data_IF_531206710876
#
_entry.id   IF_531206710876
#
_cell.length_a   1.000
_cell.length_b   1.000
_cell.length_c   1.000
_cell.angle_alpha   90.00
_cell.angle_beta   90.00
_cell.angle_gamma   90.00
#
_symmetry.space_group_name_H-M   'P 1'
#
loop_
_entity.id
_entity.type
_entity.pdbx_description
1 polymer ?
#
# COMPACT_ATOMS: atom_id res chain seq x y z
N UNK A 1 -15.35 2.77 22.67
CA UNK A 1 -15.32 1.31 22.60
C UNK A 1 -13.99 0.87 22.03
N UNK A 2 -13.46 -0.14 23.39
CA UNK A 2 -11.77 -0.28 22.83
C UNK A 2 -11.60 -1.33 21.35
N UNK A 3 -11.12 -0.29 21.08
CA UNK A 3 -9.99 -0.72 18.87
C UNK A 3 -9.12 -2.03 19.69
N UNK A 4 -9.74 -3.11 19.38
CA UNK A 4 -8.60 -4.25 19.21
C UNK A 4 -7.84 -4.46 18.40
N UNK A 5 -6.78 -3.53 18.88
CA UNK A 5 -5.69 -3.92 17.87
C UNK A 5 -4.51 -5.48 18.58
N UNK A 6 -4.55 -6.15 17.50
CA UNK A 6 -3.57 -7.10 17.76
C UNK A 6 -2.47 -6.97 17.31
N UNK A 7 -1.76 -6.77 18.53
CA UNK A 7 0.25 -7.07 17.86
C UNK A 7 0.31 -8.63 18.39
N UNK A 8 0.56 -8.95 17.01
CA UNK A 8 1.18 -10.40 16.53
C UNK A 8 2.51 -10.35 15.62
N UNK A 9 2.91 -11.77 16.16
CA UNK A 9 4.35 -11.63 15.79
C UNK A 9 3.87 -12.38 14.35
N UNK A 10 4.86 -11.14 13.28
CA UNK A 10 5.07 -11.90 11.88
C UNK A 10 6.01 -12.50 11.93
N UNK A 11 6.30 -13.79 12.19
CA UNK A 11 7.30 -14.60 11.46
C UNK A 11 7.79 -14.91 9.88
N UNK A 12 7.96 -13.96 8.88
CA UNK A 12 8.59 -14.20 7.27
C UNK A 12 7.58 -14.76 6.50
N UNK A 13 7.26 -14.22 5.52
CA UNK A 13 7.89 -14.32 4.12
C UNK A 13 7.19 -13.96 3.28
N UNK A 14 7.61 -13.14 2.20
CA UNK A 14 8.95 -12.78 1.70
C UNK A 14 9.33 -11.32 1.17
N UNK A 15 10.03 -10.36 1.73
CA UNK A 15 11.13 -9.49 0.77
C UNK A 15 12.05 -9.82 0.52
N UNK A 16 12.60 -10.24 -0.10
CA UNK A 16 14.25 -11.03 -0.20
C UNK A 16 15.05 -9.90 -0.30
N UNK A 17 15.44 -8.93 0.99
CA UNK A 17 16.33 -7.54 1.10
C UNK A 17 15.67 -7.06 2.69
N UNK A 18 15.97 -7.46 3.77
CA UNK A 18 17.26 -7.31 4.27
C UNK A 18 18.00 -7.46 5.35
N UNK A 19 17.57 -9.26 5.76
CA UNK A 19 17.68 -10.06 6.77
C UNK A 19 19.32 -10.43 7.20
N UNK A 20 20.22 -10.06 6.13
CA UNK A 20 21.47 -10.27 6.25
C UNK A 20 22.50 -9.34 6.82
N UNK A 21 21.88 -8.03 6.79
CA UNK A 21 22.95 -6.91 7.24
C UNK A 21 23.36 -6.57 8.88
N UNK A 22 23.45 -7.28 9.39
CA UNK A 22 24.18 -7.98 10.77
C UNK A 22 25.15 -8.83 10.75
N UNK A 23 26.30 -8.74 10.60
CA UNK A 23 27.21 -9.47 11.18
C UNK A 23 26.95 -9.47 12.22
N UNK A 24 26.95 -11.30 13.12
CA UNK A 24 27.01 -11.57 14.55
C UNK A 24 27.99 -11.43 14.90
N UNK A 25 28.66 -10.29 15.64
CA UNK A 25 29.38 -9.79 16.44
C UNK A 25 29.26 -9.75 17.99
N UNK A 26 28.22 -10.26 18.19
CA UNK A 26 27.64 -10.10 19.82
C UNK A 26 28.44 -11.65 20.28
N UNK A 27 28.78 -12.23 19.48
CA UNK A 27 29.61 -13.15 20.01
C UNK A 27 31.42 -13.28 20.26
N UNK A 28 31.64 -11.93 19.65
CA UNK A 28 32.90 -11.77 19.84
C UNK A 28 32.99 -10.84 20.96
N UNK A 29 32.35 -10.33 21.62
CA UNK A 29 32.09 -9.89 23.40
C UNK A 29 31.29 -10.17 24.32
N UNK A 30 30.75 -11.62 24.31
CA UNK A 30 30.32 -12.52 25.35
C UNK A 30 31.59 -12.42 26.81
N UNK A 31 32.43 -11.87 26.55
CA UNK A 31 33.77 -11.45 28.01
C UNK A 31 33.47 -10.44 28.59
N UNK A 32 32.82 -9.52 27.63
CA UNK A 32 32.87 -8.07 28.11
C UNK A 32 31.34 -7.19 28.71
N UNK A 33 31.23 -7.03 29.70
CA UNK A 33 29.87 -6.38 30.25
C UNK A 33 29.64 -5.19 29.11
N UNK A 34 27.96 -4.99 29.33
CA UNK A 34 27.73 -3.84 28.23
C UNK A 34 26.18 -3.84 28.11
N UNK A 35 25.25 -2.35 27.85
CA UNK A 35 24.25 -2.54 27.08
C UNK A 35 24.07 -2.46 25.64
N UNK A 36 23.18 -3.04 24.92
CA UNK A 36 22.83 -2.77 23.46
C UNK A 36 21.59 -2.74 23.13
N UNK A 37 21.36 -3.08 21.91
CA UNK A 37 19.97 -3.27 21.27
C UNK A 37 20.41 -4.51 20.75
N UNK A 38 19.65 -5.98 20.20
CA UNK A 38 20.17 -6.84 19.87
C UNK A 38 19.01 -7.37 18.77
N UNK A 39 19.97 -7.86 18.17
CA UNK A 39 19.62 -7.66 16.72
C UNK A 39 18.18 -7.80 16.10
N UNK A 40 16.93 -8.57 16.79
CA UNK A 40 16.32 -9.57 16.95
C UNK A 40 15.14 -8.67 17.05
N UNK A 41 15.16 -7.38 18.03
CA UNK A 41 14.48 -6.69 18.81
C UNK A 41 15.15 -5.08 17.89
N UNK A 42 15.98 -4.89 17.63
CA UNK A 42 16.32 -3.63 16.90
C UNK A 42 15.81 -2.98 15.71
N UNK A 43 15.00 -3.75 15.32
CA UNK A 43 13.73 -3.30 14.50
C UNK A 43 12.33 -3.56 14.65
N UNK A 44 11.64 -2.96 13.95
CA UNK A 44 9.79 -3.32 14.51
C UNK A 44 9.32 -2.25 13.63
N UNK A 45 8.26 -2.85 13.24
CA UNK A 45 7.02 -2.52 12.35
C UNK A 45 5.99 -2.43 12.65
N UNK A 46 5.31 -1.49 12.61
CA UNK A 46 3.99 -1.05 12.98
C UNK A 46 3.40 -1.38 12.04
N UNK A 47 1.55 -1.76 11.60
CA UNK A 47 0.78 -1.02 10.92
C UNK A 47 -0.25 -0.12 10.84
N UNK A 48 -0.42 1.21 11.21
CA UNK A 48 -1.25 1.99 11.58
C UNK A 48 -2.44 2.72 10.56
N UNK A 49 -3.36 3.50 11.00
CA UNK A 49 -4.52 4.04 9.86
C UNK A 49 -3.98 5.37 10.67
N UNK A 50 -4.37 6.24 9.98
CA UNK A 50 -4.75 7.72 10.83
C UNK A 50 -5.19 8.07 12.19
N UNK A 51 -5.06 8.93 12.60
CA UNK A 51 -5.46 8.92 14.27
C UNK A 51 -5.26 8.29 15.41
N UNK A 52 -4.64 7.05 14.47
CA UNK A 52 -4.17 6.00 15.67
C UNK A 52 -3.28 6.40 16.65
N UNK A 53 -3.39 5.61 17.99
CA UNK A 53 -3.45 5.91 19.07
C UNK A 53 -2.95 4.69 19.50
N UNK A 54 -1.09 3.77 19.63
CA UNK A 54 -1.12 2.39 20.16
C UNK A 54 0.43 2.40 20.85
N UNK A 55 0.94 1.39 21.58
CA UNK A 55 2.08 1.22 22.53
C UNK A 55 3.01 0.19 22.01
N UNK A 56 3.97 0.40 21.26
CA UNK A 56 4.96 -0.71 20.80
C UNK A 56 5.86 -0.92 22.10
N UNK A 57 5.85 -2.25 22.06
CA UNK A 57 6.76 -2.97 23.20
C UNK A 57 7.57 -3.78 22.33
N UNK A 58 8.01 -3.94 21.33
CA UNK A 58 8.87 -4.99 20.11
C UNK A 58 10.39 -4.95 20.67
N UNK A 59 10.65 -3.76 20.57
CA UNK A 59 11.98 -2.97 20.47
C UNK A 59 12.21 -2.98 22.07
N UNK A 60 13.48 -3.79 22.17
CA UNK A 60 14.41 -3.69 23.37
C UNK A 60 15.58 -3.45 23.47
N UNK A 61 16.72 -3.06 24.68
CA UNK A 61 17.20 -3.14 24.94
C UNK A 61 18.29 -4.10 26.10
N UNK A 62 19.13 -4.06 25.95
CA UNK A 62 19.24 -5.77 26.62
C UNK A 62 20.81 -5.40 27.68
N UNK A 63 21.43 -6.49 28.59
CA UNK A 63 22.52 -6.08 29.14
C UNK A 63 23.44 -7.43 28.98
N UNK A 64 24.53 -7.33 28.53
CA UNK A 64 25.42 -8.93 28.07
C UNK A 64 25.86 -10.20 29.20
N UNK A 65 25.44 -9.80 30.45
CA UNK A 65 25.34 -10.60 31.65
C UNK A 65 24.83 -9.65 32.16
N UNK A 66 23.56 -10.54 33.38
CA UNK A 66 23.21 -10.12 34.90
C UNK A 66 24.23 -9.06 35.88
N UNK A 67 23.60 -8.04 36.65
CA UNK A 67 24.11 -7.43 37.48
C UNK A 67 23.54 -7.60 38.63
N UNK A 68 24.14 -7.59 39.69
CA UNK A 68 23.52 -7.35 41.13
C UNK A 68 22.87 -5.81 41.21
N UNK A 69 23.25 -4.69 41.02
CA UNK A 69 22.18 -3.61 41.22
C UNK A 69 22.03 -3.33 39.79
N UNK A 70 21.01 -2.29 40.36
CA UNK A 70 20.20 -1.72 39.24
C UNK A 70 20.95 -0.88 37.69
N UNK A 71 20.65 -0.79 36.97
CA UNK A 71 20.96 -0.10 35.73
C UNK A 71 20.34 0.74 34.94
N UNK A 72 20.89 1.81 34.81
CA UNK A 72 19.94 2.90 34.08
C UNK A 72 20.57 3.14 33.01
N UNK A 73 19.98 3.27 32.01
CA UNK A 73 19.85 3.39 30.40
C UNK A 73 19.06 4.76 30.06
N UNK A 74 19.90 5.69 29.15
CA UNK A 74 19.19 6.62 28.65
C UNK A 74 18.72 6.13 27.33
N UNK A 75 18.15 6.91 26.67
CA UNK A 75 17.45 6.35 25.49
C UNK A 75 16.94 7.74 24.82
N UNK A 76 16.98 8.56 23.86
CA UNK A 76 16.35 9.22 22.71
C UNK A 76 16.55 8.77 21.37
N UNK A 77 14.92 9.66 20.35
CA UNK A 77 15.22 9.71 19.41
C UNK A 77 16.90 9.91 18.67
N UNK A 78 17.08 9.45 17.56
CA UNK A 78 18.50 10.03 16.94
C UNK A 78 18.16 11.10 15.47
N UNK A 79 16.60 11.12 15.43
CA UNK A 79 16.79 12.29 14.75
C UNK A 79 16.58 11.88 13.34
N UNK A 80 16.66 13.14 12.57
CA UNK A 80 16.75 13.08 10.68
C UNK A 80 18.37 12.66 10.62
N UNK A 81 19.36 12.78 11.16
CA UNK A 81 20.97 12.33 10.75
C UNK A 81 20.98 11.07 11.00
N UNK A 82 20.27 9.86 12.08
CA UNK A 82 20.68 9.00 11.89
C UNK A 82 19.50 8.07 11.00
N UNK A 83 18.47 8.72 10.74
CA UNK A 83 17.55 8.44 9.70
C UNK A 83 18.28 8.35 7.91
N UNK A 84 18.95 9.49 7.90
CA UNK A 84 19.38 9.57 6.63
C UNK A 84 20.87 8.61 6.42
N UNK A 85 21.40 8.26 7.78
CA UNK A 85 22.50 7.51 7.33
C UNK A 85 21.75 6.02 7.01
N UNK A 86 20.85 5.52 7.36
CA UNK A 86 20.18 4.22 7.63
C UNK A 86 19.18 4.63 6.18
N UNK A 87 18.63 5.61 5.72
CA UNK A 87 18.03 5.46 4.36
C UNK A 87 19.32 5.71 2.58
N UNK A 88 20.43 6.54 3.48
CA UNK A 88 21.34 5.96 2.25
C UNK A 88 22.13 4.26 2.32
N UNK A 89 22.48 3.87 3.61
CA UNK A 89 23.10 2.80 3.40
C UNK A 89 21.99 1.55 2.74
N UNK A 90 20.90 2.09 3.19
CA UNK A 90 19.35 0.80 2.95
C UNK A 90 18.80 1.48 1.41
N UNK A 91 19.29 2.21 0.98
CA UNK A 91 18.68 2.49 -0.25
C UNK A 91 17.27 2.41 -0.18
N UNK A 92 16.69 3.16 0.79
CA UNK A 92 15.00 3.47 1.20
C UNK A 92 14.90 5.56 1.31
N UNK A 93 13.35 5.30 1.46
CA UNK A 93 13.27 7.21 1.46
C UNK A 93 12.28 7.01 2.95
N UNK A 94 12.56 6.54 3.80
CA UNK A 94 11.80 6.32 5.01
C UNK A 94 11.67 8.29 5.17
N UNK A 95 10.28 8.57 5.99
CA UNK A 95 10.49 9.87 6.81
C UNK A 95 10.46 9.90 8.27
N UNK A 96 11.01 10.96 8.32
CA UNK A 96 11.02 10.79 10.17
C UNK A 96 9.62 11.15 10.61
N UNK A 97 9.73 9.94 11.87
CA UNK A 97 8.03 10.42 12.83
C UNK A 97 8.38 11.78 13.45
N UNK A 98 7.56 12.73 13.57
CA UNK A 98 7.42 14.37 14.10
C UNK A 98 7.13 13.39 16.02
N UNK A 99 7.83 14.85 16.69
CA UNK A 99 8.14 14.42 17.79
C UNK A 99 6.66 14.71 18.52
N UNK A 100 6.06 15.21 17.82
CA UNK A 100 4.10 15.34 18.16
C UNK A 100 3.42 14.01 18.90
N UNK A 101 3.81 13.25 17.87
CA UNK A 101 2.88 11.72 17.05
C UNK A 101 3.84 11.10 18.24
N UNK A 102 4.69 10.80 18.86
CA UNK A 102 5.19 10.08 20.08
C UNK A 102 5.15 10.44 21.47
N UNK A 103 5.75 9.66 22.01
CA UNK A 103 5.98 9.39 23.45
C UNK A 103 7.04 8.78 23.79
N UNK A 104 7.93 8.74 24.27
CA UNK A 104 9.58 8.18 24.82
C UNK A 104 9.81 8.01 25.90
N UNK A 105 10.59 7.16 26.91
CA UNK A 105 10.61 7.26 28.13
C UNK A 105 12.27 7.79 27.69
N UNK A 106 12.78 8.43 28.86
CA UNK A 106 14.14 9.27 28.43
C UNK A 106 14.81 8.20 29.28
N UNK A 107 14.37 7.17 30.31
CA UNK A 107 15.28 6.41 31.15
C UNK A 107 14.79 5.14 31.04
N UNK A 108 15.42 4.10 31.20
CA UNK A 108 15.14 2.75 31.29
C UNK A 108 16.20 2.02 32.44
N UNK A 109 15.27 1.55 33.79
CA UNK A 109 15.89 0.86 34.46
C UNK A 109 16.01 -0.24 34.57
N UNK A 110 17.09 -1.47 34.64
CA UNK A 110 17.03 -2.63 34.59
C UNK A 110 17.54 -3.10 36.21
N UNK A 111 16.19 -3.82 36.45
CA UNK A 111 16.27 -4.53 38.13
C UNK A 111 17.73 -5.31 38.25
N UNK A 112 18.20 -5.58 39.69
CA UNK A 112 18.99 -6.97 39.52
C UNK A 112 18.43 -8.19 38.84
N UNK A 113 19.73 -8.45 38.54
CA UNK A 113 19.88 -10.00 37.51
C UNK A 113 18.92 -10.22 36.15
N UNK A 114 17.82 -8.42 36.10
CA UNK A 114 17.41 -8.62 34.98
C UNK A 114 18.38 -8.32 33.49
N UNK A 115 18.34 -9.18 32.50
CA UNK A 115 18.48 -8.40 31.18
C UNK A 115 18.72 -8.01 30.14
N UNK A 116 16.90 -8.28 29.98
CA UNK A 116 16.40 -7.47 29.15
C UNK A 116 15.16 -6.64 29.54
N UNK A 117 14.84 -5.38 28.34
CA UNK A 117 13.81 -4.09 28.79
C UNK A 117 13.15 -3.73 27.35
N UNK A 118 11.84 -3.87 27.45
CA UNK A 118 11.36 -3.04 26.16
C UNK A 118 11.18 -1.61 26.07
N UNK A 119 11.52 -1.46 25.18
CA UNK A 119 11.20 0.34 24.77
C UNK A 119 9.77 0.35 24.50
N UNK A 120 9.06 0.61 25.10
CA UNK A 120 8.02 1.05 25.03
C UNK A 120 7.74 3.01 24.40
N UNK A 121 7.27 2.82 22.84
CA UNK A 121 6.99 3.46 22.42
C UNK A 121 5.62 4.02 22.35
N UNK A 122 4.97 4.84 22.60
CA UNK A 122 3.65 5.23 22.58
C UNK A 122 3.84 6.04 21.35
N UNK A 123 2.57 5.76 20.34
CA UNK A 123 1.99 6.49 19.31
C UNK A 123 0.90 7.69 19.43
N UNK A 124 0.66 8.78 19.35
CA UNK A 124 -0.49 9.85 19.59
C UNK A 124 -0.66 10.46 18.67
N UNK A 125 -2.30 9.98 17.81
CA UNK A 125 -2.26 10.88 17.13
C UNK A 125 -1.41 11.29 15.98
N UNK A 126 -1.61 9.94 15.18
CA UNK A 126 -0.54 9.59 14.04
C UNK A 126 -1.37 10.24 12.78
N UNK A 127 -0.67 11.05 12.01
CA UNK A 127 -0.87 11.30 10.24
C UNK A 127 0.15 11.01 9.50
N UNK A 128 -0.63 10.33 8.33
CA UNK A 128 0.34 10.74 7.61
C UNK A 128 0.67 11.54 6.50
N UNK A 129 1.73 12.27 6.22
CA UNK A 129 2.45 12.81 5.19
C UNK A 129 2.51 12.28 4.15
N UNK A 130 2.28 10.98 3.62
CA UNK A 130 3.09 10.24 2.62
C UNK A 130 3.86 9.15 2.85
N UNK A 131 4.54 8.34 2.71
CA UNK A 131 5.11 7.38 2.70
C UNK A 131 5.36 6.83 3.98
N UNK A 132 6.32 5.89 4.66
CA UNK A 132 6.41 5.14 5.67
C UNK A 132 7.02 5.57 6.90
N UNK A 133 6.56 5.95 8.16
CA UNK A 133 7.50 7.25 9.03
C UNK A 133 8.60 5.69 9.50
N UNK A 134 9.59 6.48 9.98
CA UNK A 134 10.86 5.68 11.25
C UNK A 134 10.97 6.58 12.12
N UNK A 135 11.03 6.33 13.25
CA UNK A 135 11.51 6.92 14.24
C UNK A 135 12.90 6.17 14.59
N UNK A 136 13.93 6.52 14.30
CA UNK A 136 15.51 5.96 14.96
C UNK A 136 15.56 6.43 16.51
N UNK A 137 15.90 5.22 16.91
CA UNK A 137 16.15 5.43 18.49
C UNK A 137 17.84 4.91 18.52
N UNK A 138 18.31 5.66 19.87
CA UNK A 138 19.92 5.83 20.56
C UNK A 138 20.23 5.48 22.01
N UNK A 139 20.70 4.60 22.48
CA UNK A 139 21.45 4.20 23.69
C UNK A 139 22.56 5.70 23.32
N UNK A 140 22.15 6.47 24.36
CA UNK A 140 23.27 7.71 25.07
C UNK A 140 23.95 7.92 25.75
N UNK A 141 23.41 7.07 26.97
CA UNK A 141 24.29 6.91 28.51
C UNK A 141 23.99 5.67 29.05
N UNK A 142 24.26 5.47 29.52
CA UNK A 142 24.21 4.08 30.86
C UNK A 142 25.51 3.78 32.14
N UNK A 143 24.65 3.70 33.00
CA UNK A 143 25.97 3.02 34.22
C UNK A 143 26.61 2.03 33.62
N UNK A 144 26.37 1.33 32.63
CA UNK A 144 27.31 0.36 32.27
C UNK A 144 27.51 0.94 31.10
N UNK A 145 28.88 0.23 30.14
CA UNK A 145 29.86 0.55 28.75
C UNK A 145 28.63 0.01 27.79
N UNK A 146 28.51 1.03 27.15
CA UNK A 146 27.68 0.76 25.64
C UNK A 146 28.36 -0.02 24.22
N UNK A 147 27.81 -0.76 24.36
CA UNK A 147 28.11 -1.46 22.49
C UNK A 147 27.90 -0.59 21.49
N UNK A 148 29.32 0.17 21.25
CA UNK A 148 28.83 1.44 20.27
C UNK A 148 28.26 0.87 18.80
N UNK A 149 28.26 -0.68 18.32
CA UNK A 149 28.22 -1.18 17.28
C UNK A 149 26.91 -1.45 17.03
N UNK A 150 25.51 -1.69 18.72
CA UNK A 150 24.50 -2.21 18.55
C UNK A 150 23.94 -0.75 19.57
N UNK A 151 24.42 0.02 19.17
CA UNK A 151 23.32 0.94 20.27
C UNK A 151 21.87 1.66 19.79
N UNK A 152 21.68 1.15 18.58
CA UNK A 152 20.60 1.81 17.59
C UNK A 152 19.67 1.23 17.67
N UNK A 153 18.53 1.82 17.02
CA UNK A 153 16.90 0.83 16.94
C UNK A 153 16.27 1.80 16.06
N UNK A 154 15.27 1.30 15.23
CA UNK A 154 14.89 1.78 14.39
C UNK A 154 12.92 1.24 14.39
N UNK A 155 12.13 2.10 14.75
CA UNK A 155 10.33 2.29 14.69
C UNK A 155 10.23 2.63 13.38
N UNK A 156 9.70 1.16 12.69
CA UNK A 156 9.02 1.81 11.29
C UNK A 156 7.43 1.68 11.55
N UNK A 157 6.39 2.73 10.92
CA UNK A 157 5.40 2.87 10.75
C UNK A 157 4.68 3.18 9.80
N UNK A 158 3.73 2.01 9.30
CA UNK A 158 3.35 1.75 7.72
C UNK A 158 1.87 2.37 7.96
N UNK A 159 1.36 3.01 6.70
CA UNK A 159 -0.01 3.35 7.17
C UNK A 159 -1.01 2.50 6.55
N UNK A 160 -1.99 1.50 7.00
CA UNK A 160 -3.21 0.87 6.96
C UNK A 160 -4.09 2.09 6.47
N UNK A 161 -4.89 1.65 5.33
CA UNK A 161 -6.24 2.08 4.75
C UNK A 161 -7.52 1.30 5.63
N UNK A 162 -8.24 1.34 6.69
CA UNK A 162 -9.61 0.85 7.06
C UNK A 162 -10.44 1.44 6.14
N UNK A 163 -11.43 0.83 5.44
CA UNK A 163 -12.48 1.44 4.58
C UNK A 163 -13.35 0.53 4.24
N UNK A 164 -14.37 1.02 3.37
CA UNK A 164 -15.33 -0.03 2.46
C UNK A 164 -15.55 -0.04 1.07
N UNK A 165 -15.49 -1.03 0.56
CA UNK A 165 -15.26 -0.81 -0.88
C UNK A 165 -16.53 -1.11 -1.16
N UNK A 166 -16.67 -0.79 -2.76
CA UNK A 166 -17.68 -1.02 -3.65
C UNK A 166 -17.96 -2.17 -4.17
N UNK A 167 -19.34 -2.83 -3.60
CA UNK A 167 -19.93 -4.07 -3.96
C UNK A 167 -20.49 -3.47 -5.56
N UNK A 168 -20.37 -4.35 -6.76
CA UNK A 168 -21.10 -3.90 -8.00
C UNK A 168 -22.71 -4.63 -8.14
N UNK A 169 -23.16 -3.82 -8.48
CA UNK A 169 -24.62 -4.45 -8.82
C UNK A 169 -24.83 -4.22 -10.46
N UNK A 170 -25.77 -4.12 -11.05
CA UNK A 170 -26.49 -4.32 -12.56
C UNK A 170 -25.78 -5.18 -13.84
N UNK A 171 -25.56 -3.88 -14.69
CA UNK A 171 -24.47 -4.02 -15.70
C UNK A 171 -23.07 -3.41 -15.37
N UNK A 172 -23.31 -2.35 -15.67
CA UNK A 172 -22.36 -1.53 -15.53
C UNK A 172 -22.57 0.30 -15.11
N UNK A 173 -21.53 0.49 -14.62
CA UNK A 173 -21.84 2.07 -14.04
C UNK A 173 -20.89 2.81 -15.07
N UNK A 174 -21.21 4.09 -15.80
CA UNK A 174 -20.78 4.78 -16.66
C UNK A 174 -20.62 6.36 -16.33
N UNK A 175 -19.29 6.60 -17.01
CA UNK A 175 -19.23 8.20 -16.57
C UNK A 175 -19.08 9.04 -18.09
N UNK A 176 -19.75 9.96 -18.61
CA UNK A 176 -19.25 9.99 -19.54
C UNK A 176 -18.77 11.60 -19.55
N UNK A 177 -17.58 12.15 -20.12
CA UNK A 177 -16.55 12.94 -20.60
C UNK A 177 -17.20 14.38 -21.26
N UNK A 178 -17.29 15.51 -20.64
CA UNK A 178 -18.18 16.86 -21.52
C UNK A 178 -17.24 16.88 -22.95
N UNK A 179 -15.97 16.65 -22.66
CA UNK A 179 -15.22 16.79 -24.12
C UNK A 179 -14.24 15.35 -24.22
N UNK A 180 -14.68 15.07 -25.74
CA UNK A 180 -13.32 13.77 -25.95
C UNK A 180 -11.85 14.03 -25.66
N UNK A 181 -11.10 12.97 -24.69
CA UNK A 181 -9.97 13.04 -24.27
C UNK A 181 -9.27 12.15 -25.32
N UNK A 182 -8.20 13.14 -25.92
CA UNK A 182 -7.35 12.07 -26.50
C UNK A 182 -5.93 11.74 -26.45
N UNK A 183 -5.12 10.92 -26.15
CA UNK A 183 -3.93 10.49 -25.55
C UNK A 183 -3.51 9.50 -26.55
N UNK A 184 -1.86 9.93 -26.27
CA UNK A 184 -1.02 8.78 -27.26
C UNK A 184 -0.37 7.80 -25.78
N UNK A 185 -0.79 7.72 -25.00
CA UNK A 185 -0.16 7.11 -23.94
C UNK A 185 -1.06 7.09 -22.68
N UNK A 186 -1.61 5.91 -22.10
CA UNK A 186 -2.69 5.96 -21.01
C UNK A 186 -2.08 4.76 -19.58
N UNK A 187 -2.80 4.90 -18.68
CA UNK A 187 -2.61 3.83 -17.67
C UNK A 187 -4.04 3.54 -17.33
N UNK A 188 -4.69 2.64 -16.71
CA UNK A 188 -5.58 2.06 -16.73
C UNK A 188 -5.87 1.12 -15.59
N UNK A 189 -6.18 1.36 -13.99
CA UNK A 189 -5.68 0.75 -12.70
C UNK A 189 -7.14 0.69 -12.03
N UNK A 190 -7.32 -0.42 -11.38
CA UNK A 190 -8.47 -1.09 -10.39
C UNK A 190 -7.64 -2.26 -9.44
N UNK A 191 -8.13 -2.04 -8.21
CA UNK A 191 -8.79 -3.10 -7.15
C UNK A 191 -9.62 -3.92 -7.18
N UNK A 192 -9.40 -5.42 -7.36
CA UNK A 192 -10.99 -6.34 -7.68
C UNK A 192 -10.88 -7.49 -6.81
N UNK A 193 -12.00 -7.87 -6.28
CA UNK A 193 -12.27 -9.36 -5.71
C UNK A 193 -13.47 -10.24 -6.20
N UNK A 194 -13.55 -11.09 -6.63
CA UNK A 194 -14.34 -11.98 -7.14
C UNK A 194 -14.66 -13.45 -6.31
N UNK A 195 -15.95 -14.05 -5.40
CA UNK A 195 -16.17 -14.56 -5.20
C UNK A 195 -15.87 -16.57 -5.81
N UNK A 196 -16.19 -15.87 -7.01
CA UNK A 196 -16.14 -17.10 -8.23
C UNK A 196 -15.24 -16.85 -9.46
N UNK A 197 -14.64 -17.43 -10.55
CA UNK A 197 -14.29 -16.93 -11.49
C UNK A 197 -14.70 -18.40 -12.86
N UNK A 198 -16.40 -18.08 -13.39
CA UNK A 198 -16.62 -19.76 -13.39
C UNK A 198 -17.56 -18.90 -14.54
N UNK A 199 -17.36 -18.16 -15.24
CA UNK A 199 -18.11 -17.79 -16.66
C UNK A 199 -16.78 -17.11 -17.58
N UNK A 200 -17.08 -16.72 -18.71
CA UNK A 200 -16.49 -16.16 -19.45
C UNK A 200 -16.92 -14.66 -19.65
N UNK A 201 -15.92 -13.92 -20.05
CA UNK A 201 -16.88 -12.01 -20.36
C UNK A 201 -17.03 -11.59 -19.51
N UNK A 202 -16.20 -11.52 -18.14
CA UNK A 202 -16.83 -11.02 -17.11
C UNK A 202 -16.15 -9.64 -17.07
N UNK A 203 -16.47 -8.93 -17.70
CA UNK A 203 -15.66 -7.40 -17.99
C UNK A 203 -15.63 -6.99 -16.54
N UNK A 204 -14.68 -6.08 -16.37
CA UNK A 204 -14.02 -5.11 -15.16
C UNK A 204 -14.03 -3.82 -15.39
N UNK A 205 -13.49 -3.12 -16.25
CA UNK A 205 -13.51 -1.71 -16.54
C UNK A 205 -13.20 -1.28 -18.38
N UNK A 206 -13.22 -0.64 -18.36
CA UNK A 206 -12.85 0.32 -19.68
C UNK A 206 -13.47 1.45 -20.01
N UNK A 207 -12.78 1.77 -21.74
CA UNK A 207 -13.25 2.99 -22.33
C UNK A 207 -14.70 3.03 -22.70
N UNK A 208 -15.49 4.43 -22.78
CA UNK A 208 -16.51 4.39 -23.75
C UNK A 208 -15.82 5.25 -24.81
N UNK A 209 -15.87 4.44 -26.13
CA UNK A 209 -15.22 5.48 -27.57
C UNK A 209 -16.45 6.06 -27.93
N UNK A 210 -16.15 6.64 -29.14
CA UNK A 210 -17.36 7.63 -29.95
C UNK A 210 -17.35 6.85 -31.49
N UNK A 211 -16.91 5.45 -31.29
CA UNK A 211 -17.27 4.55 -32.38
C UNK A 211 -16.22 3.94 -33.30
N UNK A 212 -14.96 3.60 -32.69
CA UNK A 212 -13.79 3.30 -33.37
C UNK A 212 -13.22 2.44 -32.56
N UNK A 213 -12.78 0.85 -32.83
CA UNK A 213 -12.49 -0.45 -32.63
C UNK A 213 -10.67 0.09 -32.16
N UNK A 214 -10.16 1.31 -32.80
CA UNK A 214 -8.59 1.47 -32.41
C UNK A 214 -8.96 2.13 -30.79
N UNK A 215 -10.10 2.34 -30.44
CA UNK A 215 -10.20 3.48 -29.17
C UNK A 215 -10.25 2.68 -28.17
N UNK A 216 -11.11 1.51 -27.85
CA UNK A 216 -11.55 0.47 -27.13
C UNK A 216 -10.44 0.67 -26.16
N UNK A 217 -10.58 0.68 -25.10
CA UNK A 217 -10.01 -0.53 -24.14
C UNK A 217 -10.91 -1.16 -22.99
N UNK A 218 -10.69 -2.43 -23.28
CA UNK A 218 -11.76 -3.54 -22.45
C UNK A 218 -11.17 -4.73 -21.97
N UNK A 219 -11.61 -4.56 -20.63
CA UNK A 219 -10.17 -5.56 -19.54
C UNK A 219 -11.68 -6.76 -19.14
N UNK A 220 -11.22 -7.97 -19.03
CA UNK A 220 -11.96 -8.86 -18.50
C UNK A 220 -11.63 -10.12 -17.90
N UNK A 221 -12.24 -10.59 -17.34
CA UNK A 221 -11.70 -12.28 -16.78
C UNK A 221 -12.40 -13.51 -17.88
N UNK A 222 -11.68 -14.51 -18.46
CA UNK A 222 -12.28 -15.18 -19.14
C UNK A 222 -12.80 -15.13 -20.63
N UNK A 223 -12.65 -15.54 -21.61
CA UNK A 223 -12.90 -15.55 -22.97
C UNK A 223 -13.08 -17.22 -24.13
N UNK A 224 -13.92 -16.97 -24.99
CA UNK A 224 -13.29 -18.15 -25.40
C UNK A 224 -12.00 -18.66 -25.83
N UNK A 225 -11.09 -18.14 -25.89
CA UNK A 225 -9.70 -18.65 -25.97
C UNK A 225 -8.80 -18.93 -24.78
N UNK A 226 -9.47 -18.71 -23.50
CA UNK A 226 -8.70 -18.84 -22.42
C UNK A 226 -9.52 -19.22 -21.16
N UNK A 227 -8.88 -19.70 -19.76
CA UNK A 227 -10.01 -20.18 -19.09
C UNK A 227 -10.18 -18.22 -17.95
N UNK A 228 -11.87 -19.04 -17.62
CA UNK A 228 -12.89 -18.33 -16.57
C UNK A 228 -11.98 -17.41 -15.74
N UNK A 229 -10.90 -17.63 -15.53
CA UNK A 229 -9.94 -16.79 -14.43
C UNK A 229 -8.54 -16.84 -14.74
N UNK A 230 -8.50 -16.43 -16.03
CA UNK A 230 -7.66 -15.47 -16.98
C UNK A 230 -8.22 -14.32 -17.17
N UNK A 231 -7.08 -13.15 -17.07
CA UNK A 231 -7.21 -12.20 -17.20
C UNK A 231 -7.05 -11.53 -18.92
N UNK A 232 -7.25 -10.74 -19.41
CA UNK A 232 -7.53 -10.12 -21.25
C UNK A 232 -7.55 -8.62 -21.22
N UNK A 233 -7.02 -7.84 -21.56
CA UNK A 233 -6.83 -6.74 -21.88
C UNK A 233 -7.43 -6.68 -23.80
N UNK A 234 -8.59 -6.13 -23.88
CA UNK A 234 -8.50 -6.47 -26.33
C UNK A 234 -8.66 -4.50 -25.87
N UNK A 235 -7.50 -4.25 -26.65
CA UNK A 235 -7.67 -2.56 -27.18
C UNK A 235 -6.82 -2.40 -28.75
N UNK A 236 -7.52 -1.59 -29.28
CA UNK A 236 -7.31 -0.94 -30.71
C UNK A 236 -7.50 -2.37 -31.60
N UNK A 237 -8.17 -3.00 -31.64
CA UNK A 237 -8.82 -4.41 -32.13
C UNK A 237 -7.72 -5.10 -31.72
N UNK A 238 -6.65 -5.28 -31.05
CA UNK A 238 -5.86 -6.67 -30.37
C UNK A 238 -6.35 -6.81 -29.34
N UNK A 239 -5.97 -8.15 -28.90
CA UNK A 239 -5.88 -8.30 -27.54
C UNK A 239 -4.53 -9.00 -26.44
N UNK A 240 -4.09 -8.86 -25.73
CA UNK A 240 -3.13 -9.72 -24.81
C UNK A 240 -3.93 -10.74 -23.85
N UNK A 241 -4.33 -11.93 -23.84
CA UNK A 241 -4.64 -12.97 -23.21
C UNK A 241 -3.25 -13.35 -21.36
N UNK A 242 -3.34 -12.96 -20.42
CA UNK A 242 -2.49 -13.31 -19.48
C UNK A 242 -2.40 -14.92 -19.42
N UNK A 243 -0.91 -15.27 -19.00
CA UNK A 243 -0.68 -16.90 -19.24
C UNK A 243 -1.27 -16.98 -18.27
N UNK A 244 -1.37 -18.36 -18.37
CA UNK A 244 -1.93 -19.12 -16.57
C UNK A 244 -0.68 -19.16 -15.64
N UNK A 245 0.07 -19.30 -16.17
CA UNK A 245 0.97 -19.44 -15.11
C UNK A 245 1.58 -17.79 -14.28
N UNK A 246 1.27 -16.53 -15.01
CA UNK A 246 1.63 -15.53 -14.62
C UNK A 246 -0.04 -14.73 -13.86
N UNK A 247 -1.12 -15.52 -13.79
CA UNK A 247 -1.90 -15.00 -13.52
C UNK A 247 -3.10 -16.41 -13.90
N UNK A 248 -3.72 -17.25 -13.23
CA UNK A 248 -4.39 -17.64 -12.75
C UNK A 248 -5.67 -17.13 -11.79
N UNK A 249 -6.26 -16.34 -11.53
CA UNK A 249 -6.90 -15.61 -10.36
C UNK A 249 -7.55 -16.98 -9.95
N UNK A 250 -7.35 -16.63 -8.29
CA UNK A 250 -8.37 -17.40 -7.43
C UNK A 250 -10.18 -16.42 -7.04
N UNK A 251 -10.81 -17.62 -6.52
CA UNK A 251 -11.94 -16.82 -5.59
C UNK A 251 -11.24 -15.97 -3.87
N UNK A 252 -12.10 -15.17 -4.12
CA UNK A 252 -11.70 -13.95 -2.87
C UNK A 252 -10.67 -14.02 -2.24
N UNK A 253 -9.37 -14.21 -3.90
CA UNK A 253 -8.27 -12.92 -3.60
C UNK A 253 -8.43 -11.20 -4.19
N UNK A 254 -8.05 -10.21 -3.38
CA UNK A 254 -8.06 -9.18 -3.86
C UNK A 254 -6.95 -9.05 -5.69
N UNK A 255 -6.63 -8.66 -5.90
CA UNK A 255 -5.50 -8.15 -7.28
C UNK A 255 -6.00 -6.67 -7.33
N UNK A 256 -4.71 -6.04 -7.25
CA UNK A 256 -4.43 -4.51 -8.06
C UNK A 256 -3.87 -5.04 -9.62
N UNK A 257 -5.09 -4.35 -10.59
CA UNK A 257 -4.35 -4.81 -11.54
C UNK A 257 -4.26 -3.42 -12.50
N UNK A 258 -3.39 -3.35 -13.10
CA UNK A 258 -2.68 -2.01 -14.09
C UNK A 258 -2.51 -2.51 -15.33
N UNK A 259 -2.96 -1.65 -16.03
CA UNK A 259 -2.86 -2.01 -17.75
C UNK A 259 -1.75 -0.48 -18.16
N UNK A 260 -0.67 -0.46 -18.81
CA UNK A 260 -0.48 0.71 -19.13
C UNK A 260 -0.19 0.66 -20.67
N UNK A 261 -0.30 1.94 -21.46
CA UNK A 261 0.12 1.93 -22.76
C UNK A 261 1.36 3.09 -22.76
N UNK A 262 2.43 2.62 -23.43
CA UNK A 262 3.33 3.31 -23.52
C UNK A 262 3.58 4.17 -25.00
N UNK A 263 3.07 4.14 -25.83
CA UNK A 263 3.13 4.89 -27.20
C UNK A 263 3.53 3.53 -28.13
N UNK A 264 3.88 2.74 -27.75
CA UNK A 264 4.39 1.44 -28.07
C UNK A 264 4.09 -0.18 -27.09
N UNK A 265 3.83 -0.08 -26.15
CA UNK A 265 3.69 -1.40 -25.60
C UNK A 265 2.80 -1.18 -25.05
N UNK A 266 1.60 -2.35 -24.97
CA UNK A 266 0.77 -2.34 -24.29
C UNK A 266 1.57 -3.20 -22.78
N UNK A 267 1.39 -2.88 -21.63
CA UNK A 267 2.07 -3.11 -21.07
C UNK A 267 1.04 -3.82 -19.50
N UNK A 268 0.92 -5.00 -19.00
CA UNK A 268 0.08 -5.33 -18.02
C UNK A 268 0.98 -5.76 -17.09
N UNK A 269 -0.13 -5.29 -15.42
CA UNK A 269 1.12 -5.63 -14.11
C UNK A 269 0.16 -6.23 -13.16
N UNK A 270 -0.17 -7.21 -12.56
CA UNK A 270 -0.68 -7.81 -11.20
C UNK A 270 0.22 -7.21 -9.74
N UNK A 271 -0.66 -6.99 -9.24
CA UNK A 271 0.03 -6.49 -7.84
C UNK A 271 1.10 -5.70 -7.63
N UNK A 272 1.69 -5.29 -9.00
CA UNK A 272 3.00 -4.79 -9.28
C UNK A 272 4.50 -4.83 -9.98
N UNK A 273 3.80 -6.21 -10.58
CA UNK A 273 4.89 -7.10 -10.82
C UNK A 273 4.13 -7.49 -12.51
N UNK A 274 5.19 -7.06 -13.13
CA UNK A 274 4.56 -7.32 -14.77
C UNK A 274 4.70 -8.63 -15.15
N UNK A 275 3.34 -9.08 -15.43
CA UNK A 275 2.52 -10.55 -16.25
C UNK A 275 2.76 -10.45 -17.30
N UNK A 276 2.37 -9.55 -18.51
CA UNK A 276 2.48 -9.55 -19.87
C UNK A 276 2.66 -8.37 -20.57
N UNK A 277 3.17 -8.42 -21.49
CA UNK A 277 3.89 -6.80 -22.73
C UNK A 277 3.81 -7.54 -24.07
N UNK A 278 2.98 -6.41 -24.77
CA UNK A 278 2.99 -6.47 -26.41
C UNK A 278 2.82 -5.10 -27.00
N UNK A 279 2.86 -5.39 -28.54
CA UNK A 279 3.22 -4.22 -29.05
C UNK A 279 2.11 -4.30 -29.68
N UNK A 280 0.85 -3.53 -29.22
CA UNK A 280 -0.61 -3.48 -29.60
C UNK A 280 -0.77 -1.69 -30.12
N UNK A 281 -0.39 -1.56 -31.91
CA UNK A 281 -0.65 -0.51 -32.24
C UNK A 281 -0.20 0.62 -31.86
N UNK A 282 1.55 0.19 -32.16
CA UNK A 282 2.70 1.51 -31.77
C UNK A 282 2.02 2.87 -32.50
N UNK A 283 2.20 3.88 -31.56
CA UNK A 283 2.12 5.39 -32.26
C UNK A 283 0.47 5.96 -31.98
N UNK A 284 -0.45 5.34 -31.74
CA UNK A 284 -1.59 5.16 -31.92
C UNK A 284 -2.49 6.37 -30.91
N UNK A 285 -3.30 6.93 -31.49
CA UNK A 285 -3.75 7.82 -30.30
C UNK A 285 -5.33 7.45 -30.13
N UNK A 286 -5.72 7.56 -28.79
CA UNK A 286 -6.76 6.96 -28.29
C UNK A 286 -7.81 8.24 -27.83
N UNK A 287 -9.20 8.03 -28.29
CA UNK A 287 -10.10 9.04 -28.31
C UNK A 287 -10.86 8.65 -27.15
N UNK A 288 -11.53 9.07 -25.92
CA UNK A 288 -12.33 8.29 -25.22
C UNK A 288 -13.75 9.83 -24.56
N UNK A 289 -14.28 9.43 -24.64
CA UNK A 289 -15.57 9.85 -24.08
C UNK A 289 -16.16 9.96 -23.21
N UNK A 290 -15.41 8.92 -22.41
CA UNK A 290 -16.13 8.42 -20.41
C UNK A 290 -15.39 6.92 -20.28
N UNK A 291 -15.51 6.44 -19.26
CA UNK A 291 -15.75 5.26 -19.04
C UNK A 291 -16.53 4.31 -17.76
N UNK A 292 -15.96 3.23 -17.84
CA UNK A 292 -17.37 2.18 -17.30
C UNK A 292 -16.83 1.17 -16.46
N UNK A 293 -16.94 0.91 -15.64
CA UNK A 293 -16.75 0.04 -14.53
C UNK A 293 -18.24 -1.01 -14.27
N UNK A 294 -17.48 -2.46 -14.49
CA UNK A 294 -18.52 -3.76 -14.95
C UNK A 294 -18.75 -4.26 -13.71
N UNK A 295 -20.55 -4.39 -13.62
CA UNK A 295 -21.62 -5.13 -12.95
C UNK A 295 -20.69 -6.48 -12.25
N UNK A 296 -19.89 -6.91 -12.72
CA UNK A 296 -19.65 -8.49 -12.47
C UNK A 296 -18.74 -8.64 -12.10
N UNK A 297 -17.53 -7.38 -11.54
CA UNK A 297 -16.55 -7.65 -10.08
C UNK A 297 -17.09 -8.03 -9.03
N UNK A 298 -17.76 -7.78 -8.26
CA UNK A 298 -17.93 -8.14 -7.12
C UNK A 298 -18.03 -6.94 -6.34
N UNK A 299 -16.66 -7.41 -5.78
CA UNK A 299 -15.88 -6.18 -5.21
C UNK A 299 -14.54 -5.24 -5.64
N UNK A 300 -14.69 -3.80 -5.68
CA UNK A 300 -13.97 -2.84 -6.37
C UNK A 300 -13.53 -1.89 -5.42
N UNK A 301 -12.15 -2.04 -5.13
CA UNK A 301 -11.56 -0.28 -5.15
C UNK A 301 -10.78 0.73 -5.87
N UNK A 302 -10.62 1.53 -5.79
CA UNK A 302 -9.06 2.27 -6.12
C UNK A 302 -9.02 2.03 -7.84
N UNK A 303 -10.18 2.22 -8.54
CA UNK A 303 -10.23 2.68 -10.06
C UNK A 303 -9.63 3.94 -10.48
N UNK A 304 -8.50 4.08 -11.42
CA UNK A 304 -7.62 5.16 -12.01
C UNK A 304 -7.37 5.16 -13.10
N UNK A 305 -7.82 6.43 -13.87
CA UNK A 305 -7.17 6.42 -15.16
C UNK A 305 -6.50 7.63 -15.48
N UNK A 306 -5.15 7.27 -16.29
CA UNK A 306 -4.24 8.38 -16.28
C UNK A 306 -4.00 8.48 -17.69
N UNK A 307 -3.69 9.26 -17.77
CA UNK A 307 -3.36 9.78 -19.52
C UNK A 307 -1.72 10.27 -20.07
N UNK A 308 -1.19 9.45 -18.86
CA UNK A 308 0.26 9.68 -18.79
C UNK A 308 0.20 7.55 -18.54
N UNK A 309 1.74 7.31 -19.51
CA UNK A 309 1.93 6.12 -19.44
C UNK A 309 2.70 5.43 -17.50
N UNK A 310 2.47 5.27 -16.80
CA UNK A 310 3.05 4.86 -15.24
C UNK A 310 4.15 4.17 -15.37
N UNK A 311 5.07 4.72 -14.66
CA UNK A 311 6.59 2.93 -14.22
C UNK A 311 6.09 2.30 -13.91
N UNK A 312 7.62 0.76 -13.67
CA UNK A 312 6.79 0.12 -12.79
C UNK A 312 7.00 0.17 -11.96
N UNK A 313 7.90 1.33 -11.10
CA UNK A 313 7.81 1.89 -9.73
C UNK A 313 7.07 2.82 -9.10
N UNK A 314 6.16 3.37 -10.14
CA UNK A 314 4.78 4.44 -9.88
C UNK A 314 3.31 3.09 -9.93
N UNK A 315 3.89 2.23 -10.80
CA UNK A 315 2.99 1.36 -10.26
C UNK A 315 2.75 0.20 -9.16
N UNK A 316 4.34 -0.17 -8.94
CA UNK A 316 4.75 -0.50 -7.69
C UNK A 316 5.10 -0.22 -6.32
N UNK A 317 4.78 0.97 -6.38
CA UNK A 317 4.90 1.92 -5.08
C UNK A 317 3.21 2.52 -5.13
N UNK A 318 2.39 2.19 -5.35
CA UNK A 318 1.04 2.78 -5.41
C UNK A 318 -0.03 1.65 -5.05
N UNK A 319 0.83 0.41 -5.43
CA UNK A 319 -0.40 -0.71 -4.50
C UNK A 319 -0.67 -0.84 -3.62
N UNK A 320 -2.47 -1.44 -3.13
CA UNK A 320 -2.85 -1.32 -2.26
C UNK A 320 -2.81 0.27 -1.47
N UNK A 321 -2.04 1.05 -1.68
CA UNK A 321 -2.59 2.79 -1.30
C UNK A 321 -3.90 3.43 -2.07
N UNK A 322 -3.99 4.65 -1.43
CA UNK A 322 -4.53 5.38 -2.11
C UNK A 322 -3.51 6.29 -3.24
N UNK A 323 -4.30 7.10 -3.85
CA UNK A 323 -2.80 8.58 -4.97
C UNK A 323 -3.32 9.56 -4.31
N UNK A 324 -2.70 10.32 -4.97
CA UNK A 324 -2.55 12.03 -5.10
C UNK A 324 -3.69 12.21 -5.83
N UNK A 325 -5.03 12.86 -5.59
CA UNK A 325 -6.12 13.34 -6.36
C UNK A 325 -5.18 14.41 -7.13
N UNK A 326 -4.64 14.99 -6.82
CA UNK A 326 -4.07 16.32 -7.32
C UNK A 326 -3.44 16.01 -8.62
N UNK A 327 -2.96 14.89 -8.82
CA UNK A 327 -2.06 14.43 -10.36
C UNK A 327 -2.82 14.99 -11.33
N UNK A 328 -1.91 15.54 -12.01
CA UNK A 328 -2.44 16.51 -12.89
C UNK A 328 -2.46 15.46 -14.18
N UNK A 329 -2.55 14.28 -14.55
CA UNK A 329 -1.79 13.05 -15.28
C UNK A 329 -3.47 12.49 -15.28
N UNK A 330 -4.56 12.26 -14.39
CA UNK A 330 -5.95 12.00 -13.73
C UNK A 330 -6.60 12.18 -14.55
N UNK A 331 -7.56 11.43 -15.89
CA UNK A 331 -8.64 11.67 -16.60
C UNK A 331 -9.60 11.52 -15.13
N UNK A 332 -9.37 10.36 -14.30
CA UNK A 332 -10.70 10.05 -13.03
C UNK A 332 -10.20 9.22 -12.37
N UNK A 333 -10.39 9.50 -10.55
CA UNK A 333 -10.06 8.39 -9.92
C UNK A 333 -11.20 8.20 -8.83
N UNK A 334 -11.58 7.07 -8.58
CA UNK A 334 -12.60 6.52 -7.91
C UNK A 334 -12.00 5.57 -6.75
N UNK A 335 -11.75 6.27 -5.55
CA UNK A 335 -11.37 5.50 -4.29
C UNK A 335 -12.39 4.32 -4.10
N UNK A 336 -13.97 4.86 -4.62
CA UNK A 336 -14.89 3.94 -4.53
C UNK A 336 -15.27 3.21 -2.84
N UNK A 337 -15.08 4.13 -1.86
CA UNK A 337 -14.86 3.93 -0.48
C UNK A 337 -15.83 4.37 0.44
N UNK A 338 -17.23 4.93 -0.54
CA UNK A 338 -18.59 5.73 0.21
C UNK A 338 -18.04 7.34 1.22
N UNK A 339 -16.88 8.19 -0.15
CA UNK A 339 -16.38 9.44 0.54
C UNK A 339 -16.43 10.11 -0.79
N UNK A 340 -16.49 11.26 0.08
CA UNK A 340 -16.61 12.62 -0.86
C UNK A 340 -15.81 13.02 -0.88
N UNK A 341 -14.69 13.91 -1.80
CA UNK A 341 -13.90 15.13 -1.77
C UNK A 341 -14.04 15.95 -2.23
N UNK A 342 -13.76 17.53 -1.38
CA UNK A 342 -13.83 18.77 -1.60
C UNK A 342 -12.99 19.09 -2.87
N UNK A 343 -12.20 19.29 -4.01
CA UNK A 343 -11.32 19.21 -4.99
C UNK A 343 -10.41 20.54 -4.40
N UNK A 344 -11.48 21.53 -3.84
CA UNK A 344 -10.64 22.87 -3.27
C UNK A 344 -10.33 23.02 -2.04
N UNK A 345 -10.32 22.14 -1.17
CA UNK A 345 -10.05 22.15 0.00
C UNK A 345 -9.74 21.40 0.66
N UNK A 346 -9.53 19.80 -0.11
CA UNK A 346 -8.78 18.60 -0.09
C UNK A 346 -9.81 17.58 1.14
N UNK A 347 -11.16 18.38 1.63
CA UNK A 347 -12.14 18.27 2.81
C UNK A 347 -12.32 16.84 2.26
N UNK A 348 -12.59 15.65 3.03
CA UNK A 348 -13.09 14.21 2.78
C UNK A 348 -14.37 14.17 4.07
N UNK A 349 -15.40 13.44 3.14
CA UNK A 349 -16.74 13.53 4.10
C UNK A 349 -17.45 11.82 3.66
N UNK A 350 -18.34 11.32 4.60
CA UNK A 350 -18.52 10.16 3.99
C UNK A 350 -19.89 10.44 3.59
N UNK A 351 -20.45 9.94 2.08
CA UNK A 351 -21.02 10.20 1.10
C UNK A 351 -21.07 8.84 -0.12
N UNK A 352 -22.44 8.29 0.83
CA UNK A 352 -22.33 6.95 -0.22
C UNK A 352 -23.45 7.72 -1.11
N UNK A 353 -23.83 8.28 -1.23
CA UNK A 353 -25.41 8.47 -2.47
C UNK A 353 -24.65 8.22 -4.30
N UNK A 354 -23.81 8.88 -3.96
CA UNK A 354 -22.84 9.17 -5.49
C UNK A 354 -21.29 8.02 -5.37
N UNK A 355 -20.86 8.07 -6.80
CA UNK A 355 -19.69 7.27 -6.60
C UNK A 355 -18.52 8.70 -7.34
N UNK A 356 -17.98 9.10 -6.40
CA UNK A 356 -17.48 10.62 -6.00
C UNK A 356 -15.47 10.25 -6.78
N UNK A 357 -15.59 10.99 -8.58
CA UNK A 357 -13.94 11.34 -8.88
C UNK A 357 -13.58 12.53 -7.99
N UNK A 358 -12.57 11.59 -7.55
CA UNK A 358 -11.72 12.45 -6.49
C UNK A 358 -10.71 13.70 -7.58
N UNK A 359 -10.66 13.04 -8.37
CA UNK A 359 -9.24 13.82 -9.55
C UNK A 359 -9.88 15.38 -9.85
N UNK A 360 -9.11 16.64 -10.58
CA UNK A 360 -9.44 17.79 -10.47
C UNK A 360 -10.81 18.11 -11.31
N UNK A 361 -10.97 16.88 -12.45
CA UNK A 361 -12.26 16.88 -13.15
C UNK A 361 -13.87 16.14 -12.80
N UNK A 362 -13.62 15.76 -11.70
CA UNK A 362 -15.30 15.91 -10.88
C UNK A 362 -16.01 14.95 -11.71
N UNK A 363 -15.89 13.90 -12.63
CA UNK A 363 -16.62 12.90 -13.37
C UNK A 363 -17.43 12.17 -12.63
N UNK A 364 -18.15 12.78 -11.49
CA UNK A 364 -18.74 11.79 -10.42
C UNK A 364 -20.26 10.76 -11.39
N UNK A 365 -20.23 9.90 -10.65
CA UNK A 365 -21.43 8.77 -11.14
C UNK A 365 -22.62 9.08 -10.29
N UNK A 366 -23.48 9.43 -10.26
CA UNK A 366 -24.64 9.44 -9.30
C UNK A 366 -25.88 7.73 -9.55
N UNK A 367 -26.13 7.59 -11.04
CA UNK A 367 -26.67 6.17 -11.23
C UNK A 367 -25.88 5.11 -10.98
N UNK A 368 -26.10 4.40 -9.23
CA UNK A 368 -25.31 3.44 -8.94
C UNK A 368 -25.85 1.96 -9.63
N UNK A 369 -26.63 1.72 -10.76
CA UNK A 369 -27.30 0.93 -10.83
C UNK A 369 -27.22 -0.46 -9.74
N UNK A 370 -27.98 -0.21 -8.48
CA UNK A 370 -28.33 -1.08 -7.69
C UNK A 370 -27.01 -2.12 -6.69
N UNK A 371 -25.72 -1.06 -7.22
CA UNK A 371 -24.14 -1.65 -6.36
C UNK A 371 -24.29 -0.65 -5.32
N UNK A 372 -23.95 -0.72 -4.20
CA UNK A 372 -23.49 -0.61 -2.68
C UNK A 372 -22.32 0.05 -2.13
N UNK A 373 -21.78 0.40 -1.11
CA UNK A 373 -20.73 0.47 -0.48
C UNK A 373 -21.20 -0.65 0.69
N UNK A 374 -19.88 -1.37 0.94
CA UNK A 374 -19.81 -2.90 1.82
C UNK A 374 -18.52 -2.85 2.63
N UNK A 375 -18.84 -3.05 4.07
CA UNK A 375 -17.81 -4.14 4.92
C UNK A 375 -17.26 -5.31 4.35
N UNK A 376 -16.31 -5.73 5.58
CA UNK A 376 -15.99 -7.45 5.61
C UNK A 376 -16.88 -7.63 6.89
N UNK A 377 -17.70 -8.23 7.10
CA UNK A 377 -18.60 -9.11 7.63
C UNK A 377 -18.80 -8.09 8.74
N UNK A 378 -18.98 -6.39 9.14
CA UNK A 378 -19.06 -5.45 10.19
C UNK A 378 -17.63 -4.67 10.30
N UNK A 379 -17.03 -5.31 9.66
CA UNK A 379 -15.58 -4.68 9.78
C UNK A 379 -15.16 -3.55 8.38
N UNK A 380 -14.37 -2.33 8.31
CA UNK A 380 -13.52 -1.99 7.06
C UNK A 380 -12.63 -2.87 6.96
N UNK A 381 -12.47 -3.04 5.58
CA UNK A 381 -11.36 -4.14 4.56
C UNK A 381 -10.19 -3.20 5.28
N UNK A 382 -9.08 -4.23 5.03
CA UNK A 382 -7.83 -3.12 5.92
C UNK A 382 -7.13 -3.53 4.78
N UNK A 383 -6.05 -2.62 4.03
CA UNK A 383 -5.53 -2.65 3.37
C UNK A 383 -3.75 -1.76 3.64
N UNK A 384 -2.66 -2.19 2.68
CA UNK A 384 -2.64 -3.47 2.45
C UNK A 384 -2.88 -4.44 2.96
N UNK A 385 -3.14 -5.92 2.28
CA UNK A 385 -3.40 -7.22 2.72
C UNK A 385 -3.16 -7.94 3.97
N UNK A 386 -3.20 -8.44 4.80
CA UNK A 386 -2.32 -9.13 5.69
C UNK A 386 -2.03 -10.43 5.21
N UNK A 387 -0.58 -10.29 5.27
CA UNK A 387 0.30 -11.88 4.48
C UNK A 387 -0.71 -12.85 5.19
N UNK A 388 -1.57 -13.85 3.92
CA UNK A 388 -1.77 -14.97 4.57
C UNK A 388 -3.24 -14.84 4.96
N UNK A 389 -4.26 -13.83 4.46
CA UNK A 389 -5.48 -13.57 4.62
C UNK A 389 -6.47 -12.78 3.40
#
# INVERSE_FOLDING_TARGET
MKQLVYALFASALLVSCQNELYKDNAGQFETAQGVYVPKETGSAQLFLADGANETNTALRVALAKPQGSAVKVTIRSGGKAQLDRYNKENNTNFVLLPESMYELPSELTFAPNQTHLSIPVKIKGLQFSGGTYALPLEIVSSDSKIINSQKEAYLFINQITLTKVWKSGGSEIVTMFPETVSTGTWTYEAMVRRSAYSQNNRSVFGSKTDGGVNHEIYIRFGDVTIQTNQLQIKTAGGQIDIPADKLSAKPNEWYMLSFVYDNTNVIVYVNGVEVARDQIRPGEVYTMKGVWIGGANELVREVRIYKSARTAEQIKASVWKMVDPNDENLICYFPLNGKKRDASTGVITEDETGIWDWSKNGYHITDKKGSTFVDDNGKPFRFPLEDGK
#
